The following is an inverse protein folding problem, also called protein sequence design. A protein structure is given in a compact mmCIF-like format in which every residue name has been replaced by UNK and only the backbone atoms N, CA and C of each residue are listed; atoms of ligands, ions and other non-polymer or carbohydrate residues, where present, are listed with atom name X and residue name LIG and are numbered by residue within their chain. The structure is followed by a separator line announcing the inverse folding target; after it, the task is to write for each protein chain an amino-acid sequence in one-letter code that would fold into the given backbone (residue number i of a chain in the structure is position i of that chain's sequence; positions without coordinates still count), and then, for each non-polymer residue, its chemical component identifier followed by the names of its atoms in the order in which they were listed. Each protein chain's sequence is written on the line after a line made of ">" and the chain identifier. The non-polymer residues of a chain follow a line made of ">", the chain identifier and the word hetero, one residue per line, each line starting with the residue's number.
data_IF_082560273082
#
_entry.id   IF_082560273082
#
_cell.length_a   1.000
_cell.length_b   1.000
_cell.length_c   1.000
_cell.angle_alpha   90.00
_cell.angle_beta   90.00
_cell.angle_gamma   90.00
#
_symmetry.space_group_name_H-M   'P 1'
#
loop_
_entity.id
_entity.type
_entity.pdbx_description
1 polymer ?
#
# COMPACT_ATOMS: atom_id res chain seq x y z
N UNK A 1 -11.76 -13.30 -4.18
CA UNK A 1 -13.48 -12.08 -3.19
C UNK A 1 -14.40 -12.86 -3.61
N UNK A 2 -15.25 -13.33 -2.69
CA UNK A 2 -16.52 -13.70 -3.03
C UNK A 2 -17.39 -12.57 -2.48
N UNK A 3 -18.63 -12.51 -2.85
CA UNK A 3 -20.13 -11.85 -2.28
C UNK A 3 -20.60 -12.60 -1.19
N UNK A 4 -21.43 -11.47 -0.79
CA UNK A 4 -22.05 -12.30 0.93
C UNK A 4 -23.35 -13.20 0.12
N UNK A 5 -22.93 -13.53 -1.53
CA UNK A 5 -24.49 -14.06 -1.95
C UNK A 5 -23.21 -15.89 -2.40
N UNK A 6 -21.58 -15.76 -1.90
CA UNK A 6 -21.08 -16.96 -2.75
C UNK A 6 -20.25 -16.97 -4.09
N UNK A 7 -20.77 -15.88 -4.93
CA UNK A 7 -20.67 -15.84 -6.21
C UNK A 7 -19.13 -14.77 -6.21
N UNK A 8 -18.64 -14.94 -7.59
CA UNK A 8 -17.45 -13.69 -7.28
C UNK A 8 -17.68 -12.29 -7.05
N UNK A 9 -16.98 -11.40 -6.53
CA UNK A 9 -17.18 -10.39 -6.42
C UNK A 9 -17.09 -9.66 -7.73
N UNK A 10 -18.32 -9.17 -8.64
CA UNK A 10 -17.87 -8.09 -9.68
C UNK A 10 -17.12 -6.90 -9.22
N UNK A 11 -16.17 -6.73 -10.26
CA UNK A 11 -15.41 -5.52 -10.05
C UNK A 11 -16.03 -3.76 -9.75
N UNK A 12 -17.18 -3.86 -10.52
CA UNK A 12 -18.41 -2.84 -10.13
C UNK A 12 -19.00 -2.98 -8.62
N UNK A 13 -19.01 -3.97 -8.29
CA UNK A 13 -19.74 -3.59 -6.84
C UNK A 13 -18.31 -3.56 -5.98
N UNK A 14 -16.98 -4.09 -6.04
CA UNK A 14 -16.07 -3.25 -5.29
C UNK A 14 -16.12 -1.94 -5.66
N UNK A 15 -16.08 -1.20 -6.89
CA UNK A 15 -16.01 0.30 -6.81
C UNK A 15 -17.29 0.98 -5.98
N UNK A 16 -18.64 0.40 -6.02
CA UNK A 16 -19.37 0.71 -5.44
C UNK A 16 -19.75 1.07 -4.39
N UNK A 17 -18.96 -0.15 -3.53
CA UNK A 17 -19.20 -0.47 -2.26
C UNK A 17 -17.76 0.73 -2.34
N UNK A 18 -16.32 0.48 -2.12
CA UNK A 18 -15.55 1.59 -2.28
C UNK A 18 -16.05 3.08 -2.07
N UNK A 19 -16.90 3.63 -3.41
CA UNK A 19 -16.87 4.63 -3.05
C UNK A 19 -18.14 5.21 -2.00
N UNK A 20 -19.04 4.44 -1.52
CA UNK A 20 -19.45 4.60 -0.56
C UNK A 20 -19.18 4.70 0.85
N UNK A 21 -18.35 3.98 0.85
CA UNK A 21 -17.39 4.38 2.20
C UNK A 21 -16.24 5.27 1.87
N UNK A 22 -15.58 5.75 0.60
CA UNK A 22 -14.96 6.69 0.83
C UNK A 22 -15.49 8.42 1.38
N UNK A 23 -17.18 8.19 0.09
CA UNK A 23 -17.93 9.21 0.76
C UNK A 23 -18.18 9.56 2.32
N UNK A 24 -17.90 8.61 2.70
CA UNK A 24 -18.83 8.49 4.56
C UNK A 24 -17.45 9.10 5.57
N UNK A 25 -16.20 8.70 4.70
CA UNK A 25 -14.75 9.13 5.55
C UNK A 25 -14.83 10.54 4.82
N UNK A 26 -15.04 10.93 4.50
CA UNK A 26 -14.78 12.17 3.21
C UNK A 26 -13.36 12.01 2.55
N UNK A 27 -12.95 11.01 2.28
CA UNK A 27 -11.66 10.54 1.70
C UNK A 27 -12.19 10.26 -0.29
N UNK A 28 -10.98 11.56 -0.95
CA UNK A 28 -11.09 11.53 -2.27
C UNK A 28 -10.02 10.31 -2.76
N UNK A 29 -10.60 9.33 -3.20
CA UNK A 29 -9.20 8.53 -3.55
C UNK A 29 -10.00 6.96 -4.46
N UNK A 30 -9.30 6.15 -5.02
CA UNK A 30 -9.46 4.72 -5.64
C UNK A 30 -8.76 3.82 -4.92
N UNK A 31 -9.28 2.68 -4.84
CA UNK A 31 -8.59 1.50 -4.24
C UNK A 31 -6.88 1.49 -4.64
N UNK A 32 -6.67 2.11 -5.74
CA UNK A 32 -5.46 2.33 -6.62
C UNK A 32 -4.22 3.17 -5.81
N UNK A 33 -4.87 4.56 -5.25
CA UNK A 33 -4.17 5.66 -4.92
C UNK A 33 -3.94 4.76 -3.47
N UNK A 34 -5.11 4.08 -2.37
CA UNK A 34 -5.00 3.86 -1.46
C UNK A 34 -3.82 3.08 -1.44
N UNK A 35 -3.51 1.37 -2.21
CA UNK A 35 -2.54 0.90 -2.62
C UNK A 35 -1.27 1.79 -2.75
N UNK A 36 -1.21 2.88 -3.30
CA UNK A 36 -0.05 3.72 -3.25
C UNK A 36 0.96 4.17 -2.69
N UNK A 37 -0.67 4.69 -1.57
CA UNK A 37 -0.27 5.49 -0.21
C UNK A 37 0.09 4.50 0.98
N UNK A 38 -0.15 3.53 0.94
CA UNK A 38 0.14 2.35 1.68
C UNK A 38 1.63 1.94 1.58
N UNK A 39 2.33 1.59 -0.17
CA UNK A 39 3.10 1.25 0.12
C UNK A 39 4.34 2.18 -0.06
N UNK A 40 4.07 3.58 -0.41
CA UNK A 40 4.83 4.71 0.04
C UNK A 40 5.62 4.73 1.53
N UNK A 41 4.38 4.68 2.08
CA UNK A 41 4.29 4.53 3.81
C UNK A 41 5.34 3.71 4.29
N UNK A 42 5.26 2.37 3.44
CA UNK A 42 5.72 1.10 4.26
C UNK A 42 7.00 1.60 3.83
N UNK A 43 7.45 1.48 2.51
CA UNK A 43 9.22 1.92 2.46
C UNK A 43 9.47 3.31 3.08
N UNK A 44 8.61 4.30 3.14
CA UNK A 44 9.64 5.15 4.29
C UNK A 44 9.51 5.01 5.75
N UNK A 45 8.61 3.81 5.97
CA UNK A 45 8.75 3.31 7.53
C UNK A 45 10.46 2.35 7.84
N UNK A 46 11.28 2.20 6.51
CA UNK A 46 11.83 1.04 6.76
C UNK A 46 11.95 -0.30 6.27
N UNK A 47 10.71 -0.87 5.47
CA UNK A 47 9.99 -1.94 5.75
C UNK A 47 10.22 -2.23 4.34
N UNK A 48 11.56 -3.58 3.97
CA UNK A 48 12.17 -4.07 2.73
C UNK A 48 11.34 -4.04 1.74
N UNK A 49 11.60 -4.12 0.58
CA UNK A 49 11.31 -3.91 -0.71
C UNK A 49 10.65 -5.43 -1.02
N UNK A 50 11.17 -6.56 -0.67
CA UNK A 50 11.18 -7.93 -0.43
C UNK A 50 9.70 -8.11 -0.08
N UNK A 51 10.03 -7.69 1.83
CA UNK A 51 8.38 -7.75 2.21
C UNK A 51 7.18 -7.10 2.11
N UNK A 52 7.30 -6.32 1.57
CA UNK A 52 6.63 -5.26 1.04
C UNK A 52 5.80 -5.68 -0.61
N UNK A 53 6.85 -6.23 -1.19
CA UNK A 53 6.54 -7.36 -2.67
C UNK A 53 5.32 -8.34 -2.29
N UNK A 54 5.43 -9.02 -1.13
CA UNK A 54 4.65 -10.29 -0.67
C UNK A 54 3.42 -9.75 0.10
N UNK A 55 3.56 -8.57 0.59
CA UNK A 55 2.36 -7.94 1.38
C UNK A 55 1.38 -7.44 0.08
N UNK A 56 1.47 -7.05 -0.91
CA UNK A 56 1.03 -6.27 -1.77
C UNK A 56 0.49 -7.12 -2.92
N UNK A 57 1.06 -8.62 -2.35
CA UNK A 57 1.14 -10.05 -3.51
C UNK A 57 1.82 -9.37 -4.80
N UNK A 58 2.14 -9.03 -5.33
CA UNK A 58 3.28 -8.90 -6.33
C UNK A 58 3.87 -10.11 -7.13
N UNK A 59 4.20 -10.83 -7.79
CA UNK A 59 4.61 -11.68 -8.45
C UNK A 59 5.97 -11.36 -9.02
N UNK A 60 6.05 -9.92 -9.43
CA UNK A 60 7.77 -9.05 -9.66
C UNK A 60 8.26 -7.99 -9.14
N UNK A 61 9.39 -8.34 -8.52
CA UNK A 61 10.08 -7.22 -7.44
C UNK A 61 9.55 -5.81 -7.74
N UNK A 62 10.31 -5.84 -9.87
CA UNK A 62 9.86 -4.59 -10.44
C UNK A 62 8.61 -3.57 -10.66
N UNK A 63 7.61 -4.32 -10.13
CA UNK A 63 6.26 -3.55 -9.78
C UNK A 63 6.12 -3.16 -8.56
N UNK A 64 6.96 -3.23 -7.53
CA UNK A 64 7.18 -3.05 -6.21
C UNK A 64 8.52 -1.98 -5.76
N UNK A 65 9.46 -2.29 -6.68
CA UNK A 65 10.75 -1.17 -6.72
C UNK A 65 10.38 0.24 -7.51
N UNK A 66 8.96 0.48 -7.96
CA UNK A 66 8.75 1.85 -8.21
C UNK A 66 8.00 2.53 -6.94
N UNK A 67 7.91 1.97 -5.74
CA UNK A 67 7.96 2.96 -4.43
C UNK A 67 9.20 3.19 -3.77
N UNK A 68 10.40 2.20 -3.78
CA UNK A 68 11.72 2.41 -3.55
C UNK A 68 12.21 3.74 -4.43
N UNK A 69 11.70 3.71 -5.76
CA UNK A 69 12.85 5.04 -6.29
C UNK A 69 12.03 6.06 -6.15
N UNK A 70 10.15 6.16 -5.48
CA UNK A 70 9.65 7.14 -5.05
C UNK A 70 10.08 8.04 -3.87
N UNK A 71 11.04 7.44 -3.06
CA UNK A 71 11.15 7.46 -1.79
C UNK A 71 12.59 8.21 -1.49
N UNK A 72 12.61 9.37 -1.27
CA UNK A 72 13.54 10.45 -1.14
C UNK A 72 14.54 10.25 0.02
N UNK A 73 15.85 11.41 -0.62
CA UNK A 73 17.06 11.13 0.58
C UNK A 73 16.42 10.99 1.88
N UNK A 74 15.53 11.92 2.36
CA UNK A 74 15.47 12.10 3.45
C UNK A 74 14.56 11.01 4.50
N UNK A 75 13.95 10.42 3.73
CA UNK A 75 13.17 9.33 3.86
C UNK A 75 14.14 8.16 4.08
N UNK A 76 14.96 7.88 3.80
CA UNK A 76 16.54 6.74 3.63
C UNK A 76 16.72 7.25 4.99
N UNK A 77 17.04 8.52 5.64
CA UNK A 77 17.78 9.09 6.67
C UNK A 77 16.89 8.41 7.95
N UNK A 78 15.56 8.76 7.99
CA UNK A 78 14.77 8.70 8.71
C UNK A 78 14.12 7.26 8.97
N UNK A 79 14.75 6.49 8.09
CA UNK A 79 14.35 5.01 7.96
C UNK A 79 15.69 4.54 8.82
N UNK A 80 16.74 4.82 8.59
CA UNK A 80 17.39 4.69 9.34
C UNK A 80 17.73 5.06 10.78
N UNK A 81 17.62 6.35 11.19
CA UNK A 81 17.68 6.74 12.64
C UNK A 81 16.25 5.88 13.09
N UNK A 82 15.39 5.05 12.44
CA UNK A 82 14.43 4.67 13.27
C UNK A 82 15.02 3.32 13.44
N UNK A 83 15.59 2.35 12.59
CA UNK A 83 16.49 1.17 12.94
C UNK A 83 17.39 1.20 13.93
N UNK A 84 18.12 2.65 13.77
CA UNK A 84 19.23 2.46 14.81
C UNK A 84 18.34 2.57 16.29
N UNK A 85 17.19 3.35 15.96
CA UNK A 85 17.01 3.07 18.04
C UNK A 85 16.23 2.17 18.29
N UNK A 86 16.12 1.46 17.45
CA UNK A 86 15.84 -0.05 17.91
C UNK A 86 16.63 -0.81 18.50
N UNK A 87 18.10 -0.64 18.30
CA UNK A 87 18.85 -1.51 18.61
C UNK A 87 19.32 -1.11 20.01
N UNK A 88 18.92 -0.03 20.66
CA UNK A 88 19.53 0.63 21.93
C UNK A 88 18.69 0.33 22.88
#
# INVERSE_FOLDING_TARGET
>A
MVSYTGQPLRPSSLRRSFKRYSERADIVGTPHVLRHSFATKAVRSGVSPFVLMRLLGHSDITTTMRYVHASSFGDLVAALDKMASELR
#
